data_IF_079150486910
#
_entry.id   IF_079150486910
#
_cell.length_a   1.000
_cell.length_b   1.000
_cell.length_c   1.000
_cell.angle_alpha   90.00
_cell.angle_beta   90.00
_cell.angle_gamma   90.00
#
_symmetry.space_group_name_H-M   'P 1'
#
loop_
_entity.id
_entity.type
_entity.pdbx_description
1 polymer ?
#
# COMPACT_ATOMS: atom_id res chain seq x y z
N UNK A 1 10.81 30.12 29.99
CA UNK A 1 11.50 30.21 28.78
C UNK A 1 13.29 29.93 28.89
N UNK A 2 12.67 28.37 27.93
CA UNK A 2 14.52 28.11 27.46
C UNK A 2 14.19 27.64 26.36
N UNK A 3 15.24 28.42 25.41
CA UNK A 3 15.09 27.51 24.10
C UNK A 3 16.31 26.42 24.08
N UNK A 4 15.49 25.10 23.22
CA UNK A 4 16.23 24.27 23.17
C UNK A 4 16.48 24.50 21.61
N UNK A 5 17.62 24.38 20.99
CA UNK A 5 17.93 24.61 19.75
C UNK A 5 18.50 23.17 19.14
N UNK A 6 17.15 22.90 18.41
CA UNK A 6 18.08 21.19 17.93
C UNK A 6 19.20 21.61 16.63
N UNK A 7 20.27 21.78 16.43
CA UNK A 7 20.97 21.38 15.28
C UNK A 7 20.85 19.95 14.54
N UNK A 8 19.97 20.74 13.51
CA UNK A 8 20.28 18.62 11.96
C UNK A 8 21.54 18.86 11.32
N UNK A 9 22.33 17.99 11.99
CA UNK A 9 23.69 17.79 10.80
C UNK A 9 23.06 17.10 10.13
N UNK A 10 23.07 17.79 8.69
CA UNK A 10 22.97 17.64 7.46
C UNK A 10 24.44 17.04 7.07
N UNK A 11 24.81 15.45 6.82
CA UNK A 11 25.10 15.01 6.25
C UNK A 11 25.25 14.98 4.79
N UNK A 12 25.82 16.32 4.08
CA UNK A 12 25.66 16.33 2.90
C UNK A 12 27.30 15.27 2.39
N UNK A 13 26.55 14.23 1.74
CA UNK A 13 27.55 13.86 0.56
C UNK A 13 28.05 14.54 -0.34
N UNK A 14 29.10 15.31 -0.66
CA UNK A 14 29.66 15.88 -1.29
C UNK A 14 29.90 15.31 -2.93
N UNK A 15 29.11 15.13 -3.79
CA UNK A 15 29.24 13.73 -4.61
C UNK A 15 30.06 14.96 -5.41
N UNK A 16 31.35 14.98 -5.76
CA UNK A 16 32.00 15.74 -6.82
C UNK A 16 31.81 15.18 -8.32
N UNK A 17 31.43 16.32 -9.06
CA UNK A 17 31.06 16.17 -10.41
C UNK A 17 29.34 15.69 -10.88
N UNK A 18 28.71 15.57 -10.27
CA UNK A 18 27.50 15.51 -10.54
C UNK A 18 26.77 17.11 -11.71
N UNK A 19 27.21 17.67 -12.79
CA UNK A 19 26.67 18.54 -13.77
C UNK A 19 25.60 18.90 -13.95
N UNK A 20 24.53 18.05 -13.73
CA UNK A 20 22.98 17.55 -13.55
C UNK A 20 22.57 18.03 -12.37
N UNK A 21 22.46 18.81 -11.08
CA UNK A 21 21.06 19.15 -10.44
C UNK A 21 20.20 20.16 -11.53
N UNK A 22 19.65 19.73 -11.88
CA UNK A 22 18.00 20.39 -12.53
C UNK A 22 17.38 20.25 -10.81
N UNK A 23 17.68 21.51 -10.06
CA UNK A 23 16.58 21.92 -9.56
C UNK A 23 15.50 22.60 -10.24
N UNK A 24 14.34 21.95 -10.26
CA UNK A 24 13.52 22.48 -10.40
C UNK A 24 12.78 23.87 -9.55
N UNK A 25 13.57 24.96 -9.90
CA UNK A 25 12.65 25.88 -9.58
C UNK A 25 11.14 25.82 -9.93
N UNK A 26 10.56 25.68 -9.22
CA UNK A 26 8.97 25.95 -9.02
C UNK A 26 9.21 27.36 -9.84
N UNK A 27 8.74 27.17 -11.38
CA UNK A 27 8.62 29.12 -11.61
C UNK A 27 7.26 29.29 -10.68
N UNK A 28 7.58 30.36 -10.60
CA UNK A 28 6.29 31.71 -9.55
C UNK A 28 5.00 31.64 -10.90
N UNK A 29 5.18 31.15 -11.70
CA UNK A 29 3.94 30.73 -13.03
C UNK A 29 3.64 29.68 -12.46
N UNK A 30 1.80 29.62 -12.30
CA UNK A 30 1.63 28.05 -12.75
C UNK A 30 1.17 27.56 -13.85
N UNK A 31 2.40 26.84 -14.44
CA UNK A 31 2.62 26.08 -15.42
C UNK A 31 1.28 25.87 -15.98
N UNK A 32 0.40 26.10 -17.06
CA UNK A 32 -0.76 25.55 -17.27
C UNK A 32 -0.36 24.30 -18.23
N UNK A 33 -0.14 23.14 -17.93
CA UNK A 33 -0.50 21.82 -18.02
C UNK A 33 -1.49 21.42 -19.18
N UNK A 34 -1.08 21.23 -20.60
CA UNK A 34 -2.68 20.93 -21.34
C UNK A 34 -3.23 19.60 -20.98
N UNK A 35 -4.63 19.77 -20.70
CA UNK A 35 -5.14 18.48 -20.26
C UNK A 35 -5.56 17.75 -21.74
N UNK A 36 -5.62 18.42 -22.98
CA UNK A 36 -6.55 17.41 -23.79
C UNK A 36 -5.00 16.37 -23.77
N UNK A 37 -4.14 16.35 -24.07
CA UNK A 37 -3.12 14.96 -24.21
C UNK A 37 -2.53 14.90 -22.79
N UNK A 38 -3.03 13.29 -22.82
CA UNK A 38 -2.57 12.46 -21.33
C UNK A 38 -1.07 11.93 -21.45
N UNK A 39 -1.09 11.01 -20.64
CA UNK A 39 0.27 10.61 -20.49
C UNK A 39 0.81 9.80 -22.08
N UNK A 40 2.06 9.69 -22.78
CA UNK A 40 2.42 9.50 -24.08
C UNK A 40 4.09 9.14 -23.90
N UNK A 41 4.18 7.67 -24.98
CA UNK A 41 5.89 7.76 -24.91
C UNK A 41 6.07 8.23 -26.16
N UNK A 42 7.40 8.41 -26.54
CA UNK A 42 7.76 8.46 -27.64
C UNK A 42 9.32 7.18 -27.54
N UNK A 43 9.88 7.25 -28.83
CA UNK A 43 10.98 6.30 -28.66
C UNK A 43 12.25 6.36 -27.40
N UNK A 44 11.84 7.75 -26.59
CA UNK A 44 12.98 7.29 -25.23
C UNK A 44 12.29 7.80 -24.24
N UNK A 45 11.53 8.80 -24.55
CA UNK A 45 10.97 9.73 -23.45
C UNK A 45 8.93 9.50 -23.08
N UNK A 46 8.88 9.92 -21.61
CA UNK A 46 7.53 9.79 -21.40
C UNK A 46 7.15 11.40 -21.62
N UNK A 47 6.12 11.86 -22.10
CA UNK A 47 5.69 12.95 -21.98
C UNK A 47 4.07 13.11 -21.55
N UNK A 48 3.49 14.24 -20.64
CA UNK A 48 2.41 14.62 -20.52
C UNK A 48 1.93 16.00 -20.71
N UNK A 49 0.92 16.41 -21.07
CA UNK A 49 0.41 17.50 -21.58
C UNK A 49 1.40 18.02 -22.87
N UNK A 50 1.76 17.21 -23.64
CA UNK A 50 3.21 17.32 -24.36
C UNK A 50 4.71 18.16 -23.88
N UNK A 51 4.58 17.96 -22.93
CA UNK A 51 5.60 18.21 -22.12
C UNK A 51 6.39 16.64 -21.67
N UNK A 52 7.89 16.92 -21.85
CA UNK A 52 8.64 16.03 -21.34
C UNK A 52 8.61 15.89 -20.11
N UNK A 53 8.42 14.31 -19.34
CA UNK A 53 7.61 13.29 -18.03
C UNK A 53 8.28 12.79 -17.88
N UNK A 54 9.05 12.52 -16.66
CA UNK A 54 9.72 11.76 -16.08
C UNK A 54 9.35 11.02 -15.02
N UNK A 55 8.61 9.69 -14.79
CA UNK A 55 7.88 9.27 -13.72
C UNK A 55 8.75 8.34 -12.35
N UNK A 56 8.92 9.45 -11.41
CA UNK A 56 9.39 9.01 -10.26
C UNK A 56 8.70 8.60 -9.33
N UNK A 57 8.16 7.28 -8.96
CA UNK A 57 6.79 6.66 -8.27
C UNK A 57 7.18 5.71 -6.87
N UNK A 58 6.28 5.65 -6.26
CA UNK A 58 6.22 5.13 -5.19
C UNK A 58 4.75 4.64 -5.22
N UNK A 59 4.55 3.46 -4.55
CA UNK A 59 3.70 2.43 -3.66
C UNK A 59 3.74 2.66 -2.40
N UNK A 60 1.43 3.19 -2.39
CA UNK A 60 0.95 2.98 -1.01
C UNK A 60 -0.32 2.98 -1.17
N UNK A 61 -0.31 1.65 -0.41
CA UNK A 61 -2.15 1.20 -0.55
C UNK A 61 -2.89 1.89 0.46
N UNK A 62 -3.87 2.53 -0.05
CA UNK A 62 -5.02 3.05 0.78
C UNK A 62 -5.56 2.04 1.80
N UNK A 63 -5.65 0.67 1.64
CA UNK A 63 -6.52 0.03 2.48
C UNK A 63 -5.57 -0.65 3.68
N UNK A 64 -4.32 -0.53 3.52
CA UNK A 64 -3.23 -0.77 4.67
C UNK A 64 -2.99 0.13 5.08
N UNK A 65 -3.51 1.20 4.96
CA UNK A 65 -3.44 2.45 6.45
C UNK A 65 -4.74 3.31 6.52
N UNK A 66 -4.63 3.35 8.24
CA UNK A 66 -5.49 3.92 8.63
C UNK A 66 -5.48 4.94 7.45
N UNK A 67 -7.24 5.84 7.40
CA UNK A 67 -7.31 6.85 6.40
C UNK A 67 -6.46 8.49 7.24
N UNK A 68 -6.47 8.65 8.98
CA UNK A 68 -5.64 9.49 9.45
C UNK A 68 -4.24 9.74 9.19
N UNK A 69 -3.64 8.59 8.31
CA UNK A 69 -2.23 8.40 7.38
C UNK A 69 -1.88 8.70 6.40
N UNK A 70 -2.93 8.52 5.76
CA UNK A 70 -2.93 8.83 3.92
C UNK A 70 -2.19 10.31 4.18
N UNK A 71 -2.74 11.23 4.61
CA UNK A 71 -2.09 12.66 4.43
C UNK A 71 -0.18 12.77 4.45
N UNK A 72 -0.35 12.22 5.72
CA UNK A 72 1.18 12.30 6.42
C UNK A 72 2.31 11.55 5.16
N UNK A 73 1.93 10.42 4.64
CA UNK A 73 2.50 9.14 3.76
C UNK A 73 2.95 10.06 2.92
N UNK A 74 1.83 10.67 1.94
CA UNK A 74 1.43 11.27 0.65
C UNK A 74 2.58 12.50 0.60
N UNK A 75 2.62 13.29 1.67
CA UNK A 75 3.29 14.50 2.24
C UNK A 75 4.97 13.80 2.11
N UNK A 76 5.37 12.88 2.99
CA UNK A 76 6.54 11.90 2.78
C UNK A 76 6.74 11.81 1.48
N UNK A 77 6.18 10.54 0.86
CA UNK A 77 6.46 10.57 -0.60
C UNK A 77 6.51 11.75 -1.37
N UNK A 78 6.16 13.23 -1.51
CA UNK A 78 5.99 14.50 -2.42
C UNK A 78 7.64 15.25 -2.12
N UNK A 79 7.88 14.97 -0.61
CA UNK A 79 9.32 15.25 -0.31
C UNK A 79 10.65 14.49 -0.18
N UNK A 80 10.11 13.51 -0.87
CA UNK A 80 11.52 12.45 -0.89
C UNK A 80 12.53 12.74 -1.93
N UNK A 81 13.49 12.48 -1.62
CA UNK A 81 14.69 12.80 -2.90
C UNK A 81 14.53 12.24 -3.93
N UNK A 82 14.29 10.80 -3.94
CA UNK A 82 13.84 10.60 -5.05
C UNK A 82 12.84 10.40 -6.05
N UNK A 83 11.77 10.17 -5.06
CA UNK A 83 10.14 9.99 -5.70
C UNK A 83 9.71 11.20 -5.00
N UNK A 84 8.88 11.67 -6.37
CA UNK A 84 8.36 13.09 -6.12
C UNK A 84 6.88 13.51 -7.00
N UNK A 85 6.72 12.35 -7.51
CA UNK A 85 5.99 12.35 -8.92
C UNK A 85 4.81 11.86 -9.14
N UNK A 86 4.67 10.38 -9.11
CA UNK A 86 4.05 9.47 -8.88
C UNK A 86 3.44 8.46 -8.16
N UNK A 87 2.41 8.12 -7.50
CA UNK A 87 1.75 7.71 -6.25
C UNK A 87 1.10 6.48 -6.97
N UNK A 88 1.53 5.19 -7.10
CA UNK A 88 1.40 3.99 -7.81
C UNK A 88 0.71 3.30 -7.22
N UNK A 89 -0.80 3.66 -7.06
CA UNK A 89 -1.16 2.71 -5.66
C UNK A 89 -2.64 2.59 -6.13
N UNK A 90 -3.78 2.08 -6.15
CA UNK A 90 -4.81 1.99 -6.00
C UNK A 90 -5.40 0.56 -6.45
N UNK A 91 -4.11 -0.43 -6.08
CA UNK A 91 -5.07 -2.07 -5.64
C UNK A 91 -6.55 -1.46 -5.08
N UNK A 92 -7.48 -1.80 -5.77
CA UNK A 92 -8.74 -2.19 -5.84
C UNK A 92 -8.87 -3.27 -4.94
N UNK A 93 -9.06 -3.68 -3.95
CA UNK A 93 -9.66 -4.92 -3.00
C UNK A 93 -10.60 -5.14 -3.19
N UNK A 94 -10.75 -6.82 -4.38
CA UNK A 94 -12.38 -6.28 -4.69
C UNK A 94 -13.21 -6.77 -2.92
N UNK A 95 -12.14 -7.97 -2.53
CA UNK A 95 -12.90 -8.79 -1.53
C UNK A 95 -13.60 -7.50 0.05
N UNK A 96 -12.50 -6.78 0.09
CA UNK A 96 -12.53 -5.39 0.72
C UNK A 96 -14.04 -4.88 0.81
N UNK A 97 -14.10 -4.39 -0.72
CA UNK A 97 -14.93 -3.39 -1.24
C UNK A 97 -16.33 -4.31 -1.05
N UNK A 98 -16.10 -5.73 -1.46
CA UNK A 98 -17.19 -6.25 -1.22
C UNK A 98 -17.29 -7.17 -0.68
N UNK A 99 -17.77 -7.52 1.10
CA UNK A 99 -17.71 -8.19 2.08
C UNK A 99 -18.72 -9.05 1.97
N UNK A 100 -20.30 -8.81 1.19
CA UNK A 100 -21.28 -9.02 0.83
C UNK A 100 -21.32 -9.15 -0.95
N UNK A 101 -21.89 -10.20 -1.11
CA UNK A 101 -22.16 -10.51 -2.74
C UNK A 101 -22.89 -9.52 -3.08
N UNK A 102 -22.99 -8.71 -4.11
CA UNK A 102 -24.00 -7.87 -4.52
C UNK A 102 -24.01 -6.11 -4.32
N UNK A 103 -23.53 -6.02 -3.10
CA UNK A 103 -22.91 -4.21 -2.06
C UNK A 103 -21.21 -4.40 -2.35
N UNK A 104 -21.40 -2.84 -2.58
CA UNK A 104 -19.92 -2.45 -2.69
C UNK A 104 -19.44 -1.63 -1.54
N UNK A 105 -18.68 -1.06 -0.65
CA UNK A 105 -18.26 -0.31 0.54
C UNK A 105 -17.28 0.97 -0.36
N UNK A 106 -17.58 1.81 -0.40
CA UNK A 106 -16.08 2.89 -0.33
C UNK A 106 -16.54 3.80 0.63
N UNK A 107 -16.21 3.98 2.05
CA UNK A 107 -16.32 4.60 2.83
C UNK A 107 -15.20 4.03 3.70
N UNK A 108 -15.09 5.20 4.50
CA UNK A 108 -13.60 4.88 5.62
C UNK A 108 -12.70 4.98 5.00
N UNK A 109 -11.35 3.87 5.61
CA UNK A 109 -10.58 3.55 5.07
C UNK A 109 -10.67 2.98 3.43
N UNK A 110 -11.53 2.78 3.07
CA UNK A 110 -12.14 2.21 1.17
C UNK A 110 -12.62 3.18 0.74
N UNK A 111 -12.33 4.46 0.96
CA UNK A 111 -12.81 5.49 0.25
C UNK A 111 -11.67 6.19 -1.00
N UNK A 112 -11.98 5.44 -1.80
CA UNK A 112 -10.82 5.76 -3.11
C UNK A 112 -10.67 6.77 -3.39
N UNK A 113 -11.96 7.76 -3.21
CA UNK A 113 -12.71 9.01 -3.96
C UNK A 113 -11.67 10.08 -3.38
N UNK A 114 -11.96 9.96 -1.99
CA UNK A 114 -10.70 10.92 -0.92
C UNK A 114 -9.71 10.40 -1.30
N UNK A 115 -9.43 9.38 -0.96
CA UNK A 115 -7.87 9.27 -1.35
C UNK A 115 -7.13 9.81 -2.70
N UNK A 116 -7.89 9.63 -4.01
CA UNK A 116 -7.28 10.10 -5.46
C UNK A 116 -7.59 11.90 -4.98
N UNK A 117 -8.48 12.50 -4.37
CA UNK A 117 -8.86 13.95 -3.91
C UNK A 117 -7.75 13.93 -3.18
N UNK A 118 -7.40 13.29 -2.36
CA UNK A 118 -6.08 13.91 -1.52
C UNK A 118 -4.39 14.06 -2.34
N UNK A 119 -4.43 13.03 -3.07
CA UNK A 119 -3.34 12.66 -3.96
C UNK A 119 -3.57 14.10 -4.68
N UNK A 120 -3.86 14.43 -5.07
CA UNK A 120 -3.99 15.66 -6.26
C UNK A 120 -4.33 16.96 -5.03
N UNK A 121 -4.57 17.12 -4.38
CA UNK A 121 -4.26 17.88 -3.20
C UNK A 121 -2.93 18.08 -2.69
N UNK A 122 -2.14 16.94 -2.45
CA UNK A 122 -0.75 16.66 -2.26
C UNK A 122 0.12 17.37 -3.45
N UNK A 123 -0.40 17.43 -4.65
CA UNK A 123 0.22 17.52 -6.13
C UNK A 123 0.64 16.17 -6.93
N UNK A 124 0.26 15.16 -6.24
CA UNK A 124 0.96 13.83 -6.84
C UNK A 124 0.06 13.15 -7.88
N UNK A 125 0.89 12.84 -9.20
CA UNK A 125 0.02 12.17 -10.20
C UNK A 125 -0.36 10.83 -9.56
N UNK A 126 -1.41 10.16 -9.91
CA UNK A 126 -1.90 9.05 -9.86
C UNK A 126 -1.62 7.63 -10.92
N UNK A 127 -0.97 6.68 -10.53
CA UNK A 127 -1.02 5.42 -11.63
C UNK A 127 -1.59 4.39 -11.16
N UNK A 128 -3.26 4.19 -11.69
CA UNK A 128 -4.53 3.70 -11.12
C UNK A 128 -3.87 2.05 -11.73
N UNK A 129 -4.10 0.73 -10.36
CA UNK A 129 -4.28 -0.22 -10.52
C UNK A 129 -5.60 -0.78 -9.92
N UNK A 130 -6.72 -0.61 -11.54
CA UNK A 130 -8.22 -1.53 -11.06
C UNK A 130 -8.05 -2.32 -10.75
N UNK A 131 -7.56 -3.61 -11.16
CA UNK A 131 -7.33 -5.00 -10.85
C UNK A 131 -7.89 -5.61 -12.00
N UNK A 132 -8.66 -6.82 -12.21
CA UNK A 132 -9.11 -7.30 -10.70
C UNK A 132 -8.47 -7.89 -9.86
N UNK A 133 -7.55 -8.46 -10.79
CA UNK A 133 -6.31 -9.20 -9.87
C UNK A 133 -5.82 -8.03 -9.71
N UNK A 134 -4.98 -7.97 -8.76
CA UNK A 134 -3.92 -7.00 -7.86
C UNK A 134 -2.90 -8.29 -7.46
N UNK A 135 -2.68 -8.99 -6.96
CA UNK A 135 -1.75 -9.79 -6.27
C UNK A 135 -1.61 -9.05 -4.80
N UNK A 136 -0.39 -8.10 -5.02
CA UNK A 136 -0.27 -7.46 -3.35
C UNK A 136 0.29 -8.24 -2.14
N UNK A 137 0.03 -9.66 -2.30
CA UNK A 137 0.48 -10.22 -1.22
C UNK A 137 -1.10 -10.81 -0.04
N UNK A 138 -2.24 -10.35 -0.90
CA UNK A 138 -3.14 -10.43 -0.14
C UNK A 138 -4.15 -11.49 -0.47
N UNK A 139 -4.89 -11.73 0.24
CA UNK A 139 -5.56 -13.46 0.78
C UNK A 139 -6.18 -13.12 -1.73
N UNK A 140 -6.20 -14.36 -1.96
CA UNK A 140 -6.72 -15.00 -3.02
C UNK A 140 -5.70 -13.39 -4.43
N UNK A 141 -4.76 -12.84 -3.63
CA UNK A 141 -4.55 -11.65 -4.79
C UNK A 141 -5.59 -10.83 -5.30
N UNK A 142 -6.82 -10.68 -3.82
CA UNK A 142 -7.80 -9.79 -4.16
C UNK A 142 -8.64 -10.09 -5.11
N UNK A 143 -8.92 -11.41 -5.15
CA UNK A 143 -10.38 -12.02 -5.90
C UNK A 143 -11.22 -12.62 -5.32
N UNK A 144 -12.97 -12.70 -5.43
CA UNK A 144 -13.99 -13.34 -5.12
C UNK A 144 -13.21 -14.74 -5.03
N UNK A 145 -13.78 -15.75 -3.96
CA UNK A 145 -13.69 -17.34 -3.76
C UNK A 145 -14.87 -17.63 -4.89
N UNK A 146 -14.81 -19.29 -5.09
CA UNK A 146 -15.55 -20.05 -5.83
C UNK A 146 -15.94 -20.15 -7.60
N UNK A 147 -14.61 -19.93 -8.19
CA UNK A 147 -15.30 -19.97 -9.59
C UNK A 147 -13.36 -20.51 -9.93
N UNK A 148 -13.64 -20.10 -11.76
CA UNK A 148 -12.37 -20.09 -12.46
C UNK A 148 -12.13 -18.78 -12.64
N UNK A 149 -11.05 -18.18 -12.13
CA UNK A 149 -10.57 -16.74 -12.15
C UNK A 149 -9.31 -16.48 -13.44
N UNK A 150 -9.77 -15.43 -13.56
CA UNK A 150 -8.49 -15.04 -14.90
C UNK A 150 -8.52 -15.60 -15.92
N UNK A 151 -9.93 -15.60 -16.39
CA UNK A 151 -9.88 -16.60 -17.66
C UNK A 151 -11.19 -15.72 -18.32
N UNK A 152 -12.09 -16.04 -19.47
CA UNK A 152 -13.11 -15.59 -19.91
C UNK A 152 -14.20 -16.33 -19.48
N UNK A 153 -14.09 -17.15 -18.24
CA UNK A 153 -15.25 -17.90 -17.92
C UNK A 153 -16.52 -17.15 -17.41
N UNK A 154 -17.44 -17.53 -18.14
CA UNK A 154 -18.86 -16.53 -17.97
C UNK A 154 -18.95 -16.23 -16.56
N UNK A 155 -18.94 -16.96 -15.49
CA UNK A 155 -19.51 -16.18 -13.82
C UNK A 155 -18.38 -15.58 -13.56
N UNK A 156 -16.91 -15.42 -14.39
CA UNK A 156 -15.96 -14.60 -13.72
C UNK A 156 -16.03 -13.14 -14.24
N UNK A 157 -16.30 -13.33 -15.84
CA UNK A 157 -16.87 -12.11 -16.83
C UNK A 157 -17.57 -11.47 -15.55
N UNK A 158 -18.94 -12.14 -15.27
CA UNK A 158 -20.10 -11.81 -14.91
C UNK A 158 -19.80 -10.80 -13.63
N UNK A 159 -19.22 -11.50 -12.70
CA UNK A 159 -18.18 -11.09 -11.64
C UNK A 159 -17.72 -9.83 -11.72
N UNK A 160 -16.47 -9.70 -12.98
CA UNK A 160 -15.86 -8.54 -12.82
C UNK A 160 -16.49 -7.14 -13.52
N UNK A 161 -17.39 -7.23 -14.28
CA UNK A 161 -18.53 -6.65 -15.13
C UNK A 161 -19.18 -5.88 -13.51
N UNK A 162 -19.74 -7.07 -12.67
CA UNK A 162 -20.47 -6.10 -11.18
C UNK A 162 -19.82 -5.37 -10.38
N UNK A 163 -18.46 -5.49 -10.63
CA UNK A 163 -17.33 -4.89 -9.55
C UNK A 163 -16.74 -3.67 -10.47
N UNK A 164 -16.65 -3.60 -12.13
CA UNK A 164 -16.17 -2.44 -12.08
C UNK A 164 -17.62 -1.40 -12.53
N UNK A 165 -18.42 -2.24 -12.73
CA UNK A 165 -19.86 -1.26 -12.67
C UNK A 165 -19.83 -0.20 -11.73
N UNK A 166 -19.73 -1.08 -10.24
CA UNK A 166 -19.36 0.02 -9.41
C UNK A 166 -18.05 0.87 -8.82
N UNK A 167 -16.88 0.53 -9.15
CA UNK A 167 -15.76 0.65 -9.09
C UNK A 167 -15.32 1.98 -10.13
N UNK A 168 -15.64 1.86 -11.62
CA UNK A 168 -14.88 2.52 -12.73
C UNK A 168 -15.67 3.79 -12.37
N UNK A 169 -17.25 4.12 -12.47
CA UNK A 169 -17.69 5.29 -12.33
C UNK A 169 -17.27 6.43 -11.44
N UNK A 170 -16.47 5.74 -10.54
CA UNK A 170 -16.01 6.75 -9.55
C UNK A 170 -14.76 6.97 -9.20
N UNK A 171 -13.97 6.42 -10.63
CA UNK A 171 -12.79 7.16 -10.91
C UNK A 171 -12.38 7.36 -11.63
N UNK A 172 -13.13 7.73 -13.03
CA UNK A 172 -13.38 8.26 -14.20
C UNK A 172 -13.25 9.46 -13.94
N UNK A 173 -13.29 10.25 -13.14
CA UNK A 173 -13.54 11.65 -13.02
C UNK A 173 -11.98 12.60 -12.82
N UNK A 174 -11.22 11.57 -11.67
CA UNK A 174 -10.09 11.74 -12.08
C UNK A 174 -9.01 11.68 -12.85
N UNK A 175 -9.51 11.28 -13.88
CA UNK A 175 -8.70 10.88 -15.10
C UNK A 175 -7.67 12.65 -15.22
N UNK A 176 -6.57 12.46 -15.97
CA UNK A 176 -6.11 13.62 -16.17
C UNK A 176 -6.76 14.50 -17.17
N UNK A 177 -7.27 13.73 -18.62
CA UNK A 177 -8.08 14.73 -19.65
C UNK A 177 -9.26 15.35 -18.80
N UNK A 178 -9.72 15.08 -17.58
CA UNK A 178 -10.95 15.32 -16.69
C UNK A 178 -10.38 15.95 -15.91
N UNK A 179 -9.14 16.46 -15.47
CA UNK A 179 -8.96 17.55 -14.70
C UNK A 179 -8.00 17.00 -13.23
N UNK A 180 -8.55 15.39 -13.21
CA UNK A 180 -7.77 14.52 -12.38
C UNK A 180 -6.13 14.49 -12.16
N UNK A 181 -6.03 13.73 -10.99
CA UNK A 181 -4.28 12.91 -10.92
C UNK A 181 -4.19 11.90 -11.58
N UNK A 182 -5.06 11.16 -12.44
CA UNK A 182 -4.59 9.87 -12.95
C UNK A 182 -4.46 9.88 -14.19
N UNK A 183 -3.14 9.66 -14.42
CA UNK A 183 -2.22 10.27 -15.63
C UNK A 183 -2.20 8.26 -16.39
N UNK A 184 -2.28 7.51 -15.63
CA UNK A 184 -2.34 5.87 -16.41
C UNK A 184 -3.20 4.82 -15.54
N UNK A 185 -3.75 3.75 -16.34
CA UNK A 185 -4.51 3.09 -15.35
C UNK A 185 -3.65 1.63 -15.85
N UNK A 186 -3.31 0.88 -14.93
CA UNK A 186 -3.08 -0.61 -15.64
C UNK A 186 -4.15 -1.46 -15.48
N UNK A 187 -4.01 -2.65 -16.73
CA UNK A 187 -5.12 -3.29 -17.44
C UNK A 187 -5.50 -4.25 -16.11
N UNK A 188 -4.70 -5.01 -16.03
CA UNK A 188 -3.69 -6.45 -15.28
C UNK A 188 -2.91 -6.35 -14.53
N UNK A 189 -2.51 -7.39 -13.96
CA UNK A 189 -1.48 -7.84 -12.56
C UNK A 189 -0.30 -9.15 -13.13
N UNK A 190 0.17 -8.66 -13.72
CA UNK A 190 1.52 -9.91 -14.38
C UNK A 190 0.87 -11.20 -14.67
N UNK A 191 -0.56 -10.58 -16.10
CA UNK A 191 -0.98 -11.85 -16.38
C UNK A 191 -0.07 -12.86 -17.40
N UNK A 192 0.99 -12.39 -17.72
CA UNK A 192 2.10 -13.50 -18.19
C UNK A 192 2.63 -14.39 -17.43
N UNK A 193 2.45 -14.37 -16.28
CA UNK A 193 2.46 -15.50 -15.42
C UNK A 193 1.98 -15.88 -14.98
N UNK A 194 0.41 -16.15 -15.77
CA UNK A 194 -0.68 -16.47 -15.42
C UNK A 194 -1.25 -17.92 -16.75
N UNK A 195 -1.25 -16.27 -17.71
CA UNK A 195 -1.15 -16.44 -19.39
C UNK A 195 -2.44 -18.05 -19.71
N UNK A 196 -3.20 -18.34 -18.97
CA UNK A 196 -4.07 -19.29 -19.07
C UNK A 196 -5.11 -18.99 -20.28
N UNK A 197 -5.75 -17.77 -20.86
CA UNK A 197 -6.65 -17.78 -21.70
C UNK A 197 -6.46 -16.43 -22.47
N UNK A 198 -5.79 -16.43 -23.93
CA UNK A 198 -5.50 -14.97 -25.12
C UNK A 198 -6.75 -13.92 -25.28
N UNK A 199 -8.05 -14.14 -24.97
CA UNK A 199 -9.03 -13.21 -25.19
C UNK A 199 -9.41 -12.27 -23.77
N UNK A 200 -8.81 -13.01 -22.15
CA UNK A 200 -8.88 -12.13 -21.45
C UNK A 200 -8.58 -10.68 -21.16
N UNK A 201 -7.52 -10.96 -21.57
CA UNK A 201 -6.86 -9.15 -21.73
C UNK A 201 -7.49 -8.77 -22.22
N UNK A 202 -7.70 -9.10 -23.39
CA UNK A 202 -9.13 -8.15 -24.41
C UNK A 202 -9.74 -7.33 -23.61
N UNK A 203 -10.97 -8.33 -22.73
CA UNK A 203 -12.35 -8.77 -22.20
C UNK A 203 -11.45 -7.67 -21.10
N UNK A 204 -10.74 -6.98 -20.43
CA UNK A 204 -10.53 -6.47 -19.24
C UNK A 204 -10.27 -5.08 -19.67
N UNK A 205 -9.37 -5.20 -20.92
CA UNK A 205 -8.97 -4.02 -21.31
C UNK A 205 -10.47 -3.02 -22.00
N UNK A 206 -11.04 -3.89 -22.93
CA UNK A 206 -12.35 -3.33 -23.60
C UNK A 206 -13.25 -3.01 -22.55
N UNK A 207 -13.83 -4.06 -21.34
CA UNK A 207 -14.50 -3.34 -19.80
C UNK A 207 -14.40 -2.44 -19.53
N UNK A 208 -13.12 -1.75 -18.80
CA UNK A 208 -12.44 -0.78 -18.39
C UNK A 208 -12.85 0.54 -19.86
N UNK A 209 -12.93 0.37 -20.84
CA UNK A 209 -12.70 1.31 -21.81
C UNK A 209 -14.05 1.79 -22.35
N UNK A 210 -15.10 0.87 -22.61
CA UNK A 210 -16.35 1.16 -22.22
C UNK A 210 -17.14 2.00 -21.17
N UNK A 211 -16.29 1.89 -19.94
CA UNK A 211 -16.89 2.64 -18.69
C UNK A 211 -16.27 3.90 -18.45
N UNK A 212 -15.60 4.32 -19.68
CA UNK A 212 -14.96 5.31 -19.62
C UNK A 212 -13.80 5.68 -19.32
N UNK A 213 -12.66 4.96 -19.33
CA UNK A 213 -11.41 4.47 -19.07
C UNK A 213 -10.57 5.09 -20.44
N UNK A 214 -10.22 6.31 -20.10
CA UNK A 214 -9.62 6.89 -22.02
C UNK A 214 -7.85 6.85 -21.64
N UNK A 215 -7.10 6.42 -20.62
CA UNK A 215 -5.49 6.28 -20.43
C UNK A 215 -4.98 5.15 -20.43
N UNK A 216 -5.72 3.82 -20.89
CA UNK A 216 -5.43 2.83 -21.20
C UNK A 216 -4.55 2.53 -22.09
N UNK A 217 -4.06 3.42 -23.25
CA UNK A 217 -3.92 3.47 -24.48
C UNK A 217 -1.98 4.05 -24.03
N UNK A 218 -1.80 4.24 -22.74
CA UNK A 218 -0.54 5.02 -22.37
C UNK A 218 0.95 3.85 -22.35
N UNK A 219 1.72 3.79 -22.56
CA UNK A 219 2.64 3.11 -22.67
C UNK A 219 3.32 2.17 -21.69
N UNK A 220 4.50 1.36 -22.03
CA UNK A 220 5.69 0.74 -21.72
C UNK A 220 6.11 1.05 -20.80
N UNK A 221 5.63 0.87 -19.17
CA UNK A 221 7.05 1.24 -17.74
C UNK A 221 7.02 -0.13 -16.94
N UNK A 222 8.54 0.19 -16.39
CA UNK A 222 8.43 -0.70 -15.49
C UNK A 222 7.43 -0.35 -14.14
N UNK A 223 6.49 -0.51 -13.62
CA UNK A 223 5.21 -0.80 -13.17
C UNK A 223 5.40 -1.33 -11.78
N UNK A 224 6.47 -2.05 -10.90
CA UNK A 224 6.95 -2.33 -10.21
C UNK A 224 8.27 -3.22 -9.97
N UNK A 225 9.50 -1.81 -9.42
CA UNK A 225 10.54 -2.36 -8.96
C UNK A 225 10.19 -2.82 -7.15
N UNK A 226 10.84 -4.21 -7.32
CA UNK A 226 10.60 -4.68 -6.11
C UNK A 226 11.68 -4.18 -4.98
N UNK A 227 11.22 -3.00 -4.20
CA UNK A 227 12.21 -2.40 -3.06
C UNK A 227 12.80 -3.54 -1.88
N UNK A 228 11.87 -4.91 -1.47
CA UNK A 228 12.08 -5.60 -0.54
C UNK A 228 10.76 -7.01 -0.81
N UNK A 229 11.07 -7.86 -0.06
CA UNK A 229 10.08 -8.91 -0.05
C UNK A 229 9.05 -8.74 0.86
N UNK A 230 7.61 -9.48 0.65
CA UNK A 230 7.04 -9.23 1.81
C UNK A 230 7.06 -10.49 2.83
N UNK A 231 7.44 -10.30 3.39
CA UNK A 231 8.09 -11.82 4.91
C UNK A 231 6.49 -12.48 4.55
N UNK A 232 7.18 -13.68 4.94
CA UNK A 232 6.76 -14.97 5.07
C UNK A 232 6.76 -15.50 6.41
N UNK A 233 6.26 -15.74 7.21
CA UNK A 233 6.63 -16.39 8.65
C UNK A 233 7.88 -17.32 8.45
N UNK A 234 9.31 -17.32 8.72
CA UNK A 234 10.63 -16.97 8.33
C UNK A 234 10.75 -16.16 6.88
N UNK A 235 11.32 -15.22 6.67
CA UNK A 235 11.61 -14.49 5.47
C UNK A 235 13.32 -13.66 5.99
N UNK A 236 13.58 -13.26 4.76
CA UNK A 236 14.50 -11.74 4.86
C UNK A 236 14.65 -11.35 3.93
N UNK A 237 15.19 -9.58 4.23
CA UNK A 237 14.95 -8.68 3.02
C UNK A 237 16.44 -8.47 1.83
N UNK A 238 16.09 -7.60 1.34
CA UNK A 238 17.36 -7.25 0.26
C UNK A 238 17.95 -5.79 -0.25
N UNK A 239 18.90 -5.52 -0.51
CA UNK A 239 19.60 -3.73 -0.29
C UNK A 239 19.49 -3.69 -2.05
N UNK A 240 19.02 -2.41 -2.13
CA UNK A 240 18.85 -1.87 -3.71
C UNK A 240 18.87 -0.46 -4.07
N UNK A 241 20.32 0.09 -3.38
CA UNK A 241 20.52 1.57 -3.50
C UNK A 241 21.08 1.62 -4.32
N UNK A 242 22.37 0.58 -4.60
CA UNK A 242 22.78 0.67 -6.23
C UNK A 242 21.88 0.37 -7.31
N UNK A 243 21.22 -0.38 -7.38
CA UNK A 243 20.22 -0.80 -8.36
C UNK A 243 19.31 0.55 -9.02
N UNK A 244 18.82 1.32 -7.77
CA UNK A 244 18.05 2.50 -7.93
C UNK A 244 19.13 3.79 -8.66
N UNK A 245 19.95 3.62 -7.71
CA UNK A 245 21.06 4.96 -8.60
C UNK A 245 21.15 4.56 -10.15
N UNK A 246 21.86 3.15 -10.75
CA UNK A 246 21.52 2.96 -11.87
C UNK A 246 20.88 2.96 -13.05
N UNK A 247 19.40 2.87 -12.22
CA UNK A 247 18.25 3.33 -13.33
C UNK A 247 17.89 5.07 -13.03
N UNK A 248 18.70 5.63 -12.12
CA UNK A 248 18.10 6.55 -11.98
C UNK A 248 19.28 7.95 -12.96
N UNK A 249 20.69 6.90 -13.06
CA UNK A 249 21.96 7.97 -13.78
C UNK A 249 21.26 7.25 -15.72
N UNK A 250 20.40 6.31 -15.98
CA UNK A 250 20.17 6.06 -17.14
C UNK A 250 18.96 7.27 -17.42
N UNK A 251 18.59 7.98 -16.63
CA UNK A 251 17.01 8.65 -17.40
C UNK A 251 16.03 8.04 -16.86
N UNK A 252 15.77 6.61 -16.74
CA UNK A 252 14.74 5.84 -16.74
C UNK A 252 13.80 6.29 -15.93
N UNK A 253 12.18 5.54 -15.74
CA UNK A 253 11.35 6.17 -14.99
C UNK A 253 11.66 5.07 -14.17
N UNK A 254 10.84 5.11 -13.12
CA UNK A 254 11.04 3.87 -11.86
C UNK A 254 9.66 4.01 -10.78
N UNK A 255 9.17 2.81 -10.41
CA UNK A 255 7.79 2.83 -9.13
C UNK A 255 8.56 1.97 -8.47
N UNK A 256 8.65 2.40 -7.54
CA UNK A 256 9.12 1.55 -5.98
C UNK A 256 7.92 1.27 -5.33
N UNK A 257 8.25 -0.74 -5.06
CA UNK A 257 7.06 -1.21 -4.72
C UNK A 257 7.59 -1.82 -3.48
N UNK A 258 7.66 -1.98 -2.46
CA UNK A 258 6.62 -0.76 -1.82
C UNK A 258 7.52 0.48 -1.36
N UNK A 259 6.85 1.83 -1.60
CA UNK A 259 7.45 2.95 -1.23
C UNK A 259 7.05 3.05 0.54
N UNK A 260 5.64 2.69 0.78
CA UNK A 260 5.39 2.37 2.02
C UNK A 260 4.62 0.75 2.20
N UNK A 261 4.65 0.35 2.81
CA UNK A 261 3.94 -1.12 2.57
C UNK A 261 2.50 -1.46 3.25
N UNK A 262 2.79 -0.57 4.77
CA UNK A 262 2.08 -0.61 6.10
C UNK A 262 1.31 -1.93 6.45
N UNK A 263 -0.12 -2.30 6.77
CA UNK A 263 -0.09 -3.79 7.53
C UNK A 263 -1.33 -4.28 6.87
N UNK A 264 -1.12 -5.35 6.82
CA UNK A 264 -2.43 -6.33 6.47
C UNK A 264 -3.22 -6.52 7.78
N UNK A 265 -4.00 -5.89 8.01
CA UNK A 265 -5.18 -5.68 9.27
C UNK A 265 -6.15 -6.97 8.94
N UNK A 266 -6.49 -7.33 10.32
CA UNK A 266 -7.60 -8.37 10.13
C UNK A 266 -7.12 -9.89 9.47
N UNK A 267 -7.61 -10.35 8.43
CA UNK A 267 -7.10 -11.36 7.96
C UNK A 267 -7.08 -11.75 6.07
N UNK A 268 -6.73 -10.48 5.98
CA UNK A 268 -6.11 -10.00 4.27
C UNK A 268 -5.30 -10.67 4.05
N UNK A 269 -3.86 -10.85 4.85
CA UNK A 269 -2.89 -11.69 4.41
C UNK A 269 -3.18 -12.67 3.57
N UNK A 270 -2.07 -12.74 2.63
CA UNK A 270 -1.93 -13.45 1.13
C UNK A 270 -1.34 -14.74 1.93
N UNK A 271 -0.84 -15.58 0.81
CA UNK A 271 -0.08 -16.51 0.71
C UNK A 271 1.08 -16.58 -0.50
N UNK A 272 2.44 -17.03 -0.12
CA UNK A 272 2.81 -17.91 -1.04
C UNK A 272 3.17 -18.88 -1.21
N UNK A 273 2.95 -19.86 -2.46
CA UNK A 273 2.89 -21.41 -2.29
C UNK A 273 3.97 -22.31 -3.42
N UNK A 274 4.80 -21.64 -3.34
CA UNK A 274 6.22 -21.70 -4.15
C UNK A 274 7.50 -21.99 -3.52
N UNK A 275 8.22 -22.83 -3.02
CA UNK A 275 7.74 -24.24 -3.14
C UNK A 275 6.90 -24.49 -2.16
N UNK A 276 6.86 -24.05 -1.24
CA UNK A 276 5.89 -24.53 -0.21
C UNK A 276 5.07 -23.32 0.07
N UNK A 277 4.00 -24.05 1.18
CA UNK A 277 2.69 -22.95 1.64
C UNK A 277 3.60 -22.16 2.60
N UNK A 278 3.36 -21.13 2.28
CA UNK A 278 3.98 -19.13 3.36
C UNK A 278 2.86 -18.38 3.21
N UNK A 279 2.38 -18.49 4.43
CA UNK A 279 1.38 -17.47 5.06
C UNK A 279 2.37 -16.28 5.01
N UNK A 280 1.72 -15.15 4.13
CA UNK A 280 2.40 -14.00 4.56
C UNK A 280 1.90 -13.68 6.03
N UNK A 281 3.20 -12.28 6.74
CA UNK A 281 2.67 -11.83 7.80
C UNK A 281 1.90 -10.80 8.05
N UNK A 282 1.37 -10.45 8.71
CA UNK A 282 0.69 -9.50 9.14
C UNK A 282 1.35 -7.66 8.85
N UNK A 283 2.39 -7.71 8.83
CA UNK A 283 3.01 -6.56 8.73
C UNK A 283 3.57 -6.71 7.31
N UNK A 284 3.60 -5.38 6.92
CA UNK A 284 3.95 -5.40 5.30
C UNK A 284 5.12 -3.57 5.61
N UNK A 285 5.41 -3.52 7.06
CA UNK A 285 6.41 -2.55 7.25
C UNK A 285 5.86 -1.17 8.08
N UNK A 286 6.25 -0.94 9.18
CA UNK A 286 6.50 0.77 9.67
C UNK A 286 6.73 0.59 11.58
N UNK A 287 7.11 1.35 12.30
CA UNK A 287 7.76 1.80 13.30
C UNK A 287 6.90 2.71 14.13
N UNK A 288 7.47 2.97 15.50
CA UNK A 288 7.76 4.16 16.56
C UNK A 288 5.99 4.20 17.14
N UNK A 289 5.72 4.10 18.60
CA UNK A 289 6.70 3.87 19.68
C UNK A 289 5.85 3.22 20.92
N UNK A 290 6.36 3.46 22.25
CA UNK A 290 6.39 2.47 23.45
C UNK A 290 5.34 2.91 24.54
N UNK A 291 4.18 2.27 25.37
CA UNK A 291 4.39 2.08 26.61
C UNK A 291 3.38 1.43 27.50
N UNK A 292 4.32 0.29 27.82
CA UNK A 292 3.84 -0.88 28.46
C UNK A 292 3.03 -1.40 29.75
N UNK A 293 2.14 -2.00 29.45
CA UNK A 293 1.48 -2.28 30.79
C UNK A 293 1.12 -3.88 31.02
N UNK A 294 0.51 -3.82 32.50
CA UNK A 294 0.03 -5.55 32.98
C UNK A 294 -1.60 -5.86 32.75
N UNK A 295 -1.56 -6.90 32.25
CA UNK A 295 -3.13 -7.75 32.13
C UNK A 295 -3.10 -9.00 32.95
N UNK A 296 -4.45 -9.37 33.38
CA UNK A 296 -5.05 -10.62 33.98
C UNK A 296 -5.75 -11.54 33.58
N UNK A 297 -5.58 -12.58 33.44
CA UNK A 297 -6.23 -13.88 32.93
C UNK A 297 -7.38 -14.23 33.03
N UNK A 298 -8.40 -14.86 32.31
CA UNK A 298 -9.56 -15.62 32.43
C UNK A 298 -9.15 -17.15 31.75
N UNK A 299 -10.43 -17.70 32.07
CA UNK A 299 -10.60 -19.24 31.58
C UNK A 299 -11.19 -19.16 30.26
N UNK A 300 -10.83 -18.66 29.04
CA UNK A 300 -11.49 -19.06 27.28
C UNK A 300 -10.07 -18.73 26.48
N UNK A 301 -9.86 -19.73 25.66
CA UNK A 301 -9.24 -18.89 24.33
C UNK A 301 -9.22 -17.77 23.94
N UNK A 302 -10.18 -17.16 24.62
CA UNK A 302 -10.69 -15.92 24.67
C UNK A 302 -10.37 -14.78 25.82
N UNK A 303 -9.37 -13.79 25.77
CA UNK A 303 -8.48 -12.95 26.55
C UNK A 303 -9.41 -11.62 26.64
N UNK A 304 -10.08 -11.23 27.30
CA UNK A 304 -10.66 -9.67 27.33
C UNK A 304 -9.69 -8.84 28.74
N UNK A 305 -9.47 -7.70 27.82
CA UNK A 305 -8.62 -6.79 28.67
C UNK A 305 -8.86 -5.05 28.23
N UNK A 306 -7.99 -4.67 28.86
CA UNK A 306 -8.38 -2.87 29.44
C UNK A 306 -6.86 -2.18 29.11
N UNK A 307 -6.68 -1.21 28.02
CA UNK A 307 -5.80 -0.62 28.42
C UNK A 307 -6.36 0.55 28.51
N UNK A 308 -5.19 1.77 29.53
CA UNK A 308 -5.73 3.20 29.66
C UNK A 308 -4.92 3.86 28.82
N UNK A 309 -5.22 4.84 28.03
CA UNK A 309 -4.44 5.60 26.91
C UNK A 309 -4.42 7.43 27.60
N UNK A 310 -3.15 7.91 27.96
CA UNK A 310 -3.44 9.23 28.09
C UNK A 310 -3.65 10.13 26.95
N UNK A 311 -2.78 10.02 26.40
CA UNK A 311 -2.48 11.22 25.16
C UNK A 311 -2.51 9.95 23.86
N UNK A 312 -3.07 10.39 22.62
CA UNK A 312 -3.04 9.22 21.49
C UNK A 312 -1.90 9.31 20.74
N UNK A 313 -1.03 8.14 21.24
CA UNK A 313 0.11 7.41 20.87
C UNK A 313 0.09 6.87 19.18
N UNK A 314 1.04 6.80 18.72
CA UNK A 314 1.52 5.85 17.94
C UNK A 314 2.22 4.19 18.54
N UNK A 315 1.27 3.25 18.93
CA UNK A 315 1.54 2.11 19.75
C UNK A 315 2.33 0.97 18.93
N UNK A 316 3.09 -0.09 19.78
CA UNK A 316 3.79 -0.85 19.05
C UNK A 316 3.33 -2.08 19.96
N UNK A 317 3.01 -3.60 19.90
CA UNK A 317 2.89 -4.59 20.16
C UNK A 317 4.16 -5.08 20.11
N UNK A 318 4.00 -5.75 21.53
CA UNK A 318 5.41 -7.66 21.33
C UNK A 318 4.24 -8.57 22.17
N UNK A 319 4.11 -10.02 21.43
CA UNK A 319 3.33 -10.92 22.20
C UNK A 319 4.39 -11.79 22.71
N UNK A 320 4.16 -12.10 23.94
CA UNK A 320 4.89 -13.64 24.41
C UNK A 320 3.87 -14.72 24.44
N UNK A 321 3.13 -14.42 23.24
CA UNK A 321 2.07 -15.62 22.62
C UNK A 321 1.95 -16.25 21.44
N UNK A 322 1.62 -17.78 21.69
CA UNK A 322 1.83 -18.70 20.79
C UNK A 322 1.21 -18.14 19.47
N UNK A 323 -0.24 -18.32 19.50
CA UNK A 323 -0.33 -17.87 18.41
C UNK A 323 -2.05 -17.81 18.06
N UNK A 324 -2.54 -16.48 17.25
CA UNK A 324 -4.24 -15.85 17.83
C UNK A 324 -4.41 -14.42 16.41
N UNK A 325 -5.17 -13.73 16.94
CA UNK A 325 -5.71 -12.77 16.75
C UNK A 325 -5.96 -11.55 17.64
N UNK A 326 -5.69 -10.11 17.44
CA UNK A 326 -6.06 -9.39 18.95
C UNK A 326 -7.01 -8.04 17.73
N UNK A 327 -7.75 -7.94 18.67
CA UNK A 327 -9.03 -6.83 18.59
C UNK A 327 -8.51 -5.50 19.80
N UNK A 328 -8.54 -4.40 18.94
CA UNK A 328 -8.84 -3.64 20.01
C UNK A 328 -9.84 -2.29 19.51
N UNK A 329 -10.66 -1.79 20.49
CA UNK A 329 -11.81 -1.09 20.83
C UNK A 329 -12.80 -1.55 19.21
N UNK A 330 -13.30 -3.22 18.75
CA UNK A 330 -13.48 -3.77 17.79
C UNK A 330 -12.90 -3.67 16.69
N UNK A 331 -11.63 -3.10 16.42
CA UNK A 331 -10.42 -3.29 15.06
C UNK A 331 -10.05 -4.55 15.45
N UNK A 332 -10.08 -5.23 14.03
CA UNK A 332 -8.96 -6.48 13.93
C UNK A 332 -7.60 -6.46 13.36
N UNK A 333 -6.86 -6.15 14.14
CA UNK A 333 -5.67 -5.80 14.13
C UNK A 333 -4.49 -6.54 13.01
N UNK A 334 -4.92 -7.97 13.58
CA UNK A 334 -4.30 -9.16 12.68
C UNK A 334 -3.62 -10.14 13.50
N UNK A 335 -2.94 -10.76 12.51
CA UNK A 335 -2.57 -12.49 13.43
C UNK A 335 -0.99 -12.15 13.62
N UNK A 336 -0.95 -12.92 15.12
CA UNK A 336 0.31 -13.17 15.55
C UNK A 336 1.17 -14.53 15.28
N UNK A 337 2.06 -14.82 15.86
CA UNK A 337 2.60 -16.25 15.60
C UNK A 337 4.08 -16.09 16.32
N UNK A 338 4.36 -16.99 17.53
CA UNK A 338 5.71 -16.79 17.93
C UNK A 338 7.03 -17.37 16.85
N UNK A 339 6.43 -18.29 15.91
CA UNK A 339 7.38 -18.64 15.12
C UNK A 339 7.91 -17.81 13.91
N UNK A 340 7.73 -16.60 14.33
CA UNK A 340 7.99 -15.47 13.70
C UNK A 340 8.08 -15.02 12.01
N UNK A 341 8.70 -14.13 11.87
CA UNK A 341 9.82 -13.30 11.91
C UNK A 341 9.33 -12.28 12.65
N UNK A 342 7.84 -11.41 12.46
CA UNK A 342 6.88 -10.97 13.07
C UNK A 342 7.04 -11.06 14.36
N UNK A 343 7.27 -10.70 15.82
CA UNK A 343 7.13 -10.54 16.73
C UNK A 343 6.13 -9.31 17.75
N UNK A 344 5.58 -8.75 16.77
CA UNK A 344 5.17 -7.28 17.11
C UNK A 344 4.05 -6.98 15.97
N UNK A 345 3.17 -6.66 16.69
CA UNK A 345 1.59 -5.52 15.87
C UNK A 345 1.65 -4.23 15.81
N UNK A 346 1.48 -3.46 14.59
CA UNK A 346 1.51 -2.73 14.68
C UNK A 346 -0.11 -1.63 15.38
N UNK A 347 0.23 -1.02 16.07
CA UNK A 347 -1.26 -0.87 16.30
C UNK A 347 -1.78 1.10 16.32
N UNK A 348 -1.99 1.11 15.14
CA UNK A 348 -2.40 2.86 14.67
C UNK A 348 -2.93 3.56 16.08
N UNK A 349 -2.51 5.05 16.49
CA UNK A 349 -3.51 5.21 17.06
C UNK A 349 -4.72 5.56 16.95
N UNK A 350 -5.27 5.80 15.29
CA UNK A 350 -6.91 6.15 15.18
C UNK A 350 -7.14 5.14 15.71
N UNK A 351 -6.84 4.10 16.19
CA UNK A 351 -7.53 3.35 16.90
C UNK A 351 -7.68 2.96 17.75
N UNK A 352 -7.26 3.81 18.69
CA UNK A 352 -6.91 4.22 20.53
C UNK A 352 -7.99 5.74 20.33
N UNK A 353 -9.00 5.72 21.78
CA UNK A 353 -9.26 6.20 22.75
C UNK A 353 -8.43 6.88 23.74
N UNK A 354 -9.23 8.21 23.84
CA UNK A 354 -8.18 8.91 25.44
C UNK A 354 -8.89 8.05 26.45
N UNK A 355 -8.46 7.83 27.10
CA UNK A 355 -8.93 6.69 28.56
C UNK A 355 -8.43 5.17 28.12
N UNK A 356 -9.90 4.53 28.83
CA UNK A 356 -10.11 3.22 28.52
C UNK A 356 -10.34 2.76 27.21
N UNK A 357 -9.36 1.51 26.79
CA UNK A 357 -9.76 1.04 25.47
C UNK A 357 -9.75 -0.64 25.73
N UNK A 358 -10.73 -1.02 25.17
CA UNK A 358 -11.00 -2.47 25.28
C UNK A 358 -10.01 -3.44 24.15
N UNK A 359 -9.43 -4.39 24.97
CA UNK A 359 -8.07 -5.17 24.05
C UNK A 359 -8.93 -6.87 24.50
N UNK A 360 -9.25 -7.64 23.10
CA UNK A 360 -9.53 -9.10 22.80
C UNK A 360 -8.62 -9.58 22.01
N UNK A 361 -8.05 -10.90 22.75
CA UNK A 361 -7.22 -11.67 22.16
C UNK A 361 -7.28 -12.96 22.22
N UNK A 362 -7.79 -13.65 20.77
CA UNK A 362 -8.31 -15.10 20.38
C UNK A 362 -6.69 -15.47 21.10
N UNK A 363 -6.35 -16.18 21.33
CA UNK A 363 -5.14 -17.12 21.76
C UNK A 363 -5.40 -19.07 21.23
N UNK A 364 -4.96 -19.76 20.21
CA UNK A 364 -4.91 -21.12 20.05
C UNK A 364 -4.65 -22.09 21.38
N UNK A 365 -3.59 -21.52 21.96
CA UNK A 365 -3.05 -22.31 23.17
C UNK A 365 -2.97 -21.92 24.40
N UNK A 366 -2.97 -22.65 25.38
CA UNK A 366 -2.95 -21.82 27.07
C UNK A 366 -1.40 -21.38 27.37
N UNK A 367 -1.23 -20.40 27.56
CA UNK A 367 -0.05 -19.48 27.58
C UNK A 367 -0.13 -18.28 28.43
N UNK A 368 0.53 -17.98 29.26
CA UNK A 368 0.72 -16.95 30.57
C UNK A 368 0.80 -15.60 29.59
N UNK A 369 -0.47 -15.04 29.80
CA UNK A 369 -1.14 -13.66 29.18
C UNK A 369 0.22 -12.34 29.72
N UNK A 370 0.94 -11.86 28.53
CA UNK A 370 1.31 -10.56 28.91
C UNK A 370 1.16 -9.89 27.78
N UNK A 371 0.44 -8.56 27.75
CA UNK A 371 1.16 -8.15 26.01
C UNK A 371 1.71 -6.68 26.74
N UNK A 372 2.66 -6.59 26.28
CA UNK A 372 4.08 -5.21 25.88
C UNK A 372 3.32 -4.28 24.77
N UNK A 373 3.71 -3.04 25.30
CA UNK A 373 3.23 -2.22 24.24
C UNK A 373 4.18 -1.13 23.85
N UNK A 374 4.89 -1.56 22.72
CA UNK A 374 6.88 -0.72 22.65
C UNK A 374 6.68 0.05 21.37
N UNK A 375 8.33 0.33 21.52
CA UNK A 375 9.08 1.40 20.38
C UNK A 375 9.40 1.16 18.92
N UNK A 376 10.47 0.02 19.17
CA UNK A 376 10.54 -1.06 18.31
C UNK A 376 9.17 -1.66 17.93
N UNK A 377 8.72 -1.86 16.90
CA UNK A 377 8.69 -3.11 16.38
C UNK A 377 9.44 -4.26 16.51
N UNK A 378 9.59 -5.49 17.54
CA UNK A 378 10.53 -6.52 16.62
C UNK A 378 10.16 -7.13 15.47
N UNK A 379 10.58 -6.92 14.70
CA UNK A 379 10.56 -7.23 13.53
C UNK A 379 11.25 -8.56 12.79
N UNK A 380 12.16 -8.98 13.95
CA UNK A 380 13.18 -10.14 14.07
C UNK A 380 14.08 -9.78 13.59
N UNK A 381 15.24 -10.56 13.39
CA UNK A 381 17.06 -10.09 13.07
C UNK A 381 16.67 -9.32 12.15
N UNK A 382 17.66 -8.04 11.59
CA UNK A 382 18.15 -8.00 10.49
C UNK A 382 19.67 -8.43 10.59
N UNK A 383 20.20 -9.10 9.56
CA UNK A 383 21.56 -9.30 9.59
C UNK A 383 21.97 -8.37 8.68
N UNK A 384 23.09 -7.82 8.41
CA UNK A 384 23.74 -6.93 7.94
C UNK A 384 24.53 -7.42 6.81
N UNK A 385 24.50 -7.66 5.43
CA UNK A 385 24.94 -8.35 4.77
C UNK A 385 25.69 -7.36 3.48
#
# INVERSE_FOLDING_TARGET
MALVSFKITTFALRIPNLKYLFVYFGPTGKIRINRSTGLRVNSSQFTLGGKPFRILGGSLHYFRLPRAYWKDRMVKMKNHSVIRLCLSCSDVPWPLHQPEKGELHFQGGLDIKAFLHLAAEVGLWVILRTGPYICSGLDLGGLPREMLLRTTYQAFIAAVNVHFNKLIPKVVPFQFKKGGPVIAVQVENKYGSHARDGNYMSFIKEALQERGISEPNSPVLVMELWTGRSDGWSGLHHNLVAVVREILRRGMSINLYMFHGGTNFGFMNGVSANPFYKALVTSYGLLILKVTPQLASSWLHIKLGCMFVRNKPIKTFKFLLLKGVVFINGQNIGRYWDAGPQQALFLPGPFLNSGMNQVIVFEEAEADFKIQFEDSPDLGMTVDI
#
